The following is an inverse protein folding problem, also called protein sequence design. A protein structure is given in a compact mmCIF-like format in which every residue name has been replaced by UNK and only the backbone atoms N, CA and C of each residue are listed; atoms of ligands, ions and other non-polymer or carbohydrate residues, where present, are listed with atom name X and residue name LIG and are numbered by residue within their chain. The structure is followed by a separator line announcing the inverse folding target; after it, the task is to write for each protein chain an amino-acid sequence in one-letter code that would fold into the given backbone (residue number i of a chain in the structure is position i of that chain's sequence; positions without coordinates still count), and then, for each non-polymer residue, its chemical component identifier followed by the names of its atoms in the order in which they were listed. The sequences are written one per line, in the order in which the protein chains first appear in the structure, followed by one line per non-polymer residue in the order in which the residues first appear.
data_IF_529630912298
#
_entry.id   IF_529630912298
#
_cell.length_a   1.000
_cell.length_b   1.000
_cell.length_c   1.000
_cell.angle_alpha   90.00
_cell.angle_beta   90.00
_cell.angle_gamma   90.00
#
_symmetry.space_group_name_H-M   'P 1'
#
loop_
_entity.id
_entity.type
_entity.pdbx_description
1 polymer ?
#
# COMPACT_ATOMS: atom_id res chain seq x y z
N UNK A 1 -43.49 -13.83 31.21
CA UNK A 1 -43.23 -14.52 30.02
C UNK A 1 -43.98 -14.63 29.19
N UNK A 2 -43.49 -14.05 28.22
CA UNK A 2 -43.61 -13.85 26.77
C UNK A 2 -42.78 -14.63 26.01
N UNK A 3 -43.22 -15.59 25.05
CA UNK A 3 -42.49 -16.01 23.84
C UNK A 3 -42.54 -15.58 22.87
N UNK A 4 -41.48 -15.11 22.57
CA UNK A 4 -40.88 -14.87 21.03
C UNK A 4 -40.71 -15.78 20.29
N UNK A 5 -41.77 -15.83 19.01
CA UNK A 5 -41.56 -17.13 17.98
C UNK A 5 -40.52 -16.39 16.99
N UNK A 6 -39.65 -17.90 17.31
CA UNK A 6 -38.57 -18.34 15.57
C UNK A 6 -39.27 -17.86 14.47
N UNK A 7 -38.86 -16.77 13.47
CA UNK A 7 -38.82 -17.34 12.04
C UNK A 7 -37.91 -17.85 11.33
N UNK A 8 -37.67 -18.66 11.45
CA UNK A 8 -36.40 -19.16 10.00
C UNK A 8 -36.52 -19.07 8.59
N UNK A 9 -36.44 -18.50 8.03
CA UNK A 9 -36.43 -18.44 6.65
C UNK A 9 -35.11 -18.73 5.66
N UNK A 10 -35.02 -20.07 5.95
CA UNK A 10 -33.72 -20.33 4.60
C UNK A 10 -34.07 -20.39 3.68
N UNK A 11 -33.31 -19.75 2.60
CA UNK A 11 -33.74 -19.51 1.35
C UNK A 11 -32.35 -20.20 0.82
N UNK A 12 -32.24 -21.27 0.16
CA UNK A 12 -31.13 -22.02 -0.39
C UNK A 12 -31.34 -21.49 -2.24
N UNK A 13 -30.98 -20.40 -3.16
CA UNK A 13 -30.36 -20.60 -3.94
C UNK A 13 -29.00 -20.94 -4.62
N UNK A 14 -29.23 -22.28 -4.99
CA UNK A 14 -28.25 -22.95 -5.42
C UNK A 14 -28.49 -23.01 -7.42
N UNK A 15 -27.93 -22.47 -8.32
CA UNK A 15 -27.18 -22.96 -8.97
C UNK A 15 -26.15 -22.12 -9.86
N UNK A 16 -25.06 -22.76 -9.89
CA UNK A 16 -24.73 -23.20 -11.12
C UNK A 16 -23.20 -22.70 -11.81
N UNK A 17 -22.03 -23.12 -11.84
CA UNK A 17 -20.83 -23.06 -12.27
C UNK A 17 -21.04 -23.26 -13.96
N UNK A 18 -21.05 -22.47 -14.77
CA UNK A 18 -20.32 -22.81 -16.01
C UNK A 18 -18.77 -22.93 -16.40
N UNK A 19 -18.35 -23.80 -16.69
CA UNK A 19 -17.13 -24.22 -17.42
C UNK A 19 -16.46 -23.95 -18.21
N UNK A 20 -15.02 -23.44 -18.50
CA UNK A 20 -13.94 -23.58 -19.49
C UNK A 20 -14.16 -23.19 -20.79
N UNK A 21 -13.41 -22.23 -21.01
CA UNK A 21 -12.90 -22.13 -22.56
C UNK A 21 -11.53 -22.21 -21.99
N UNK A 22 -10.86 -23.46 -22.43
CA UNK A 22 -9.22 -23.61 -23.06
C UNK A 22 -9.15 -22.78 -24.16
N UNK A 23 -8.14 -22.18 -24.63
CA UNK A 23 -7.96 -22.12 -25.81
C UNK A 23 -5.91 -22.17 -25.47
N UNK A 24 -5.58 -22.92 -26.02
CA UNK A 24 -4.01 -23.03 -26.27
C UNK A 24 -3.85 -22.55 -27.51
N UNK A 25 -3.01 -21.67 -27.84
CA UNK A 25 -1.52 -21.65 -29.17
C UNK A 25 -0.90 -20.73 -28.66
N UNK A 26 0.28 -21.64 -29.03
CA UNK A 26 1.98 -20.94 -29.89
C UNK A 26 2.74 -19.97 -28.98
N UNK A 27 3.87 -20.02 -27.89
CA UNK A 27 4.99 -20.19 -28.89
C UNK A 27 5.69 -19.26 -29.96
N UNK A 28 6.00 -17.99 -29.88
CA UNK A 28 6.70 -17.52 -30.44
C UNK A 28 8.39 -16.50 -29.75
N UNK A 29 9.14 -17.73 -29.76
CA UNK A 29 10.98 -17.16 -29.10
C UNK A 29 10.89 -16.54 -30.55
N UNK A 30 11.51 -15.21 -30.04
CA UNK A 30 12.67 -14.45 -31.41
C UNK A 30 13.80 -13.81 -30.33
N UNK A 31 14.74 -13.95 -31.00
CA UNK A 31 16.10 -13.65 -30.36
C UNK A 31 16.17 -12.17 -31.39
N UNK A 32 16.73 -11.24 -30.36
CA UNK A 32 16.95 -10.07 -30.90
C UNK A 32 18.39 -9.70 -30.53
N UNK A 33 19.35 -9.92 -31.65
CA UNK A 33 20.53 -9.75 -31.24
C UNK A 33 20.95 -8.50 -31.28
N UNK A 34 21.90 -8.12 -30.37
CA UNK A 34 23.26 -6.88 -30.51
C UNK A 34 23.40 -6.29 -31.89
N UNK A 35 23.33 -4.96 -31.63
CA UNK A 35 23.85 -4.02 -32.79
C UNK A 35 24.44 -2.78 -32.22
N UNK A 36 25.47 -2.81 -32.39
CA UNK A 36 26.53 -1.56 -32.21
C UNK A 36 26.10 -0.31 -33.36
N UNK A 37 25.74 1.39 -32.77
CA UNK A 37 26.34 1.90 -33.66
C UNK A 37 26.70 3.20 -32.82
N UNK A 38 28.06 3.28 -32.90
CA UNK A 38 28.88 4.25 -33.49
C UNK A 38 28.67 5.81 -32.28
N UNK A 39 30.14 5.62 -32.03
CA UNK A 39 30.78 6.84 -31.82
C UNK A 39 30.66 8.19 -33.08
N UNK A 40 30.78 9.07 -33.11
CA UNK A 40 31.04 10.56 -33.31
C UNK A 40 31.42 11.41 -32.10
N UNK A 41 32.83 11.10 -32.39
CA UNK A 41 33.66 13.33 -31.75
C UNK A 41 33.69 13.87 -32.33
N UNK A 42 33.26 15.33 -31.85
CA UNK A 42 33.78 16.43 -32.65
C UNK A 42 34.30 17.32 -31.24
N UNK A 43 35.69 17.71 -31.20
CA UNK A 43 36.15 18.62 -30.17
C UNK A 43 35.84 19.94 -30.74
N UNK A 44 35.99 20.67 -29.19
CA UNK A 44 36.22 21.90 -29.05
C UNK A 44 36.27 23.54 -29.97
N UNK A 45 35.32 24.11 -29.12
CA UNK A 45 36.26 25.71 -29.23
C UNK A 45 35.49 26.49 -27.70
N UNK A 46 36.62 26.98 -26.76
CA UNK A 46 35.89 28.06 -26.41
C UNK A 46 36.22 29.26 -26.74
N UNK A 47 35.50 30.44 -26.86
CA UNK A 47 35.99 31.82 -26.93
C UNK A 47 34.88 32.86 -26.21
N UNK A 48 35.21 33.46 -25.39
CA UNK A 48 34.26 34.64 -24.48
C UNK A 48 34.18 35.64 -25.41
N UNK A 49 33.01 36.33 -25.32
CA UNK A 49 32.86 37.99 -25.84
C UNK A 49 31.63 38.06 -25.92
N UNK A 50 31.68 39.24 -24.35
CA UNK A 50 30.51 40.18 -24.22
C UNK A 50 28.49 40.06 -25.04
N UNK A 51 27.84 40.81 -23.72
CA UNK A 51 26.72 41.30 -23.33
C UNK A 51 26.03 42.37 -24.11
N UNK A 52 25.00 42.10 -24.38
CA UNK A 52 24.12 43.53 -24.78
C UNK A 52 22.50 43.12 -24.23
N UNK A 53 22.10 43.98 -23.29
CA UNK A 53 20.45 43.89 -22.88
C UNK A 53 19.72 44.52 -23.79
N UNK A 54 18.52 43.42 -23.99
CA UNK A 54 17.19 44.23 -24.21
C UNK A 54 15.91 43.38 -23.67
N UNK A 55 15.62 44.12 -22.85
CA UNK A 55 14.26 43.50 -22.11
C UNK A 55 12.94 42.96 -23.05
N UNK A 56 12.31 41.92 -22.66
CA UNK A 56 10.85 41.63 -22.76
C UNK A 56 10.40 40.16 -22.11
N UNK A 57 9.43 40.47 -21.12
CA UNK A 57 8.27 39.94 -21.41
C UNK A 57 8.57 38.33 -20.00
N UNK A 58 8.46 38.56 -18.85
CA UNK A 58 8.30 37.10 -17.60
C UNK A 58 6.81 36.98 -18.20
N UNK A 59 6.74 35.93 -19.30
CA UNK A 59 5.11 35.10 -18.60
C UNK A 59 5.68 34.22 -17.78
N UNK A 60 5.45 34.57 -16.19
CA UNK A 60 5.58 32.92 -15.53
C UNK A 60 4.47 31.80 -16.05
N UNK A 61 4.72 31.27 -16.83
CA UNK A 61 4.39 30.07 -16.89
C UNK A 61 4.52 29.17 -15.63
N UNK A 62 3.33 29.57 -15.06
CA UNK A 62 2.83 28.86 -13.55
C UNK A 62 2.43 27.48 -14.09
N UNK A 63 3.59 26.62 -14.48
CA UNK A 63 2.91 25.19 -14.70
C UNK A 63 2.29 24.53 -13.88
N UNK A 64 1.02 24.38 -14.08
CA UNK A 64 -0.24 23.68 -13.36
C UNK A 64 0.50 22.32 -12.88
N UNK A 65 0.44 21.69 -11.51
CA UNK A 65 1.58 20.54 -11.16
C UNK A 65 1.23 19.56 -11.74
N UNK A 66 1.65 18.56 -12.19
CA UNK A 66 1.48 17.72 -13.02
C UNK A 66 0.39 16.56 -12.23
N UNK A 67 -0.55 16.22 -12.81
CA UNK A 67 -1.28 15.25 -11.71
C UNK A 67 -0.45 14.34 -11.07
N UNK A 68 0.56 13.72 -11.45
CA UNK A 68 1.47 12.69 -11.78
C UNK A 68 2.30 13.33 -10.12
N UNK A 69 2.34 14.79 -10.06
CA UNK A 69 3.59 15.31 -8.85
C UNK A 69 2.36 15.29 -7.77
N UNK A 70 1.45 15.48 -8.03
CA UNK A 70 0.41 15.51 -6.71
C UNK A 70 -0.03 14.61 -6.30
N UNK A 71 -0.29 13.90 -7.31
CA UNK A 71 -0.11 12.14 -6.49
C UNK A 71 1.02 11.35 -5.60
N UNK A 72 2.14 11.84 -5.88
CA UNK A 72 3.11 11.41 -5.47
C UNK A 72 3.08 12.29 -3.92
N UNK A 73 3.04 13.64 -4.05
CA UNK A 73 3.06 14.42 -2.42
C UNK A 73 1.94 13.88 -1.90
N UNK A 74 0.61 13.31 -2.07
CA UNK A 74 -0.50 13.00 -1.43
C UNK A 74 -0.13 11.54 -0.64
N UNK A 75 0.50 10.74 -1.58
CA UNK A 75 1.06 9.34 -0.85
C UNK A 75 2.14 9.42 0.21
N UNK A 76 3.24 10.51 0.19
CA UNK A 76 3.75 11.17 1.00
C UNK A 76 3.32 11.70 2.09
N UNK A 77 2.44 12.80 1.49
CA UNK A 77 1.32 13.01 3.18
C UNK A 77 0.80 12.43 3.82
N UNK A 78 0.18 11.12 3.29
CA UNK A 78 -1.11 10.75 4.30
C UNK A 78 0.07 9.41 4.68
N UNK A 79 1.02 8.78 4.37
CA UNK A 79 2.04 7.78 5.06
C UNK A 79 3.12 8.56 6.19
N UNK A 80 3.09 9.76 5.97
CA UNK A 80 3.56 10.52 6.65
C UNK A 80 2.68 11.10 8.49
N UNK A 81 1.46 11.08 7.99
CA UNK A 81 0.74 11.66 8.46
C UNK A 81 0.19 10.21 9.54
N UNK A 82 -0.07 8.84 8.99
CA UNK A 82 -0.21 7.73 10.06
C UNK A 82 1.42 7.09 10.39
N UNK A 83 2.24 7.32 9.98
CA UNK A 83 3.28 7.30 10.92
C UNK A 83 4.03 8.29 11.89
N UNK A 84 3.23 9.51 11.66
CA UNK A 84 4.48 10.82 12.49
C UNK A 84 3.05 11.78 13.45
N UNK A 85 2.18 11.42 12.43
CA UNK A 85 0.75 12.55 12.30
C UNK A 85 0.12 13.23 13.16
N UNK A 86 -0.18 11.87 14.11
CA UNK A 86 -1.54 11.94 15.19
C UNK A 86 -0.99 12.37 16.69
N UNK A 87 -0.11 13.42 16.95
CA UNK A 87 0.64 13.58 18.24
C UNK A 87 -0.80 14.60 18.74
N UNK A 88 -1.63 14.93 18.66
CA UNK A 88 -3.06 15.07 19.01
C UNK A 88 -4.02 14.50 19.24
N UNK A 89 -3.88 12.82 19.00
CA UNK A 89 -4.74 11.65 18.84
C UNK A 89 -4.01 11.36 20.51
N UNK A 90 -5.25 9.98 20.94
CA UNK A 90 -4.66 9.44 21.68
C UNK A 90 -4.14 8.04 21.38
N UNK A 91 -3.25 7.35 22.49
CA UNK A 91 -3.01 5.77 21.59
C UNK A 91 -3.98 4.81 21.06
N UNK A 92 -5.43 5.38 22.05
CA UNK A 92 -6.34 4.31 21.07
C UNK A 92 -6.87 4.70 19.77
N UNK A 93 -7.03 6.06 19.94
CA UNK A 93 -7.26 6.61 18.51
C UNK A 93 -6.26 6.43 17.52
N UNK A 94 -5.08 6.50 17.17
CA UNK A 94 -4.25 6.62 16.50
C UNK A 94 -4.39 5.44 15.35
N UNK A 95 -4.24 5.28 14.63
CA UNK A 95 -4.18 4.66 13.05
C UNK A 95 -2.49 4.17 13.14
N UNK A 96 -2.57 2.93 13.51
CA UNK A 96 -1.66 2.12 13.60
C UNK A 96 -0.81 0.80 12.50
N UNK A 97 -0.16 1.12 12.68
CA UNK A 97 0.93 0.46 11.02
C UNK A 97 2.28 0.06 11.28
N UNK A 98 2.35 -1.13 10.63
CA UNK A 98 4.00 -1.53 10.11
C UNK A 98 4.17 -0.74 9.32
N UNK A 99 5.40 -0.24 9.17
CA UNK A 99 5.77 0.93 8.37
C UNK A 99 6.55 -0.27 6.88
N UNK A 100 6.60 -1.52 7.54
CA UNK A 100 6.98 -2.55 6.12
C UNK A 100 5.72 -3.15 5.45
N UNK A 101 4.52 -2.96 6.02
CA UNK A 101 3.55 -2.49 5.18
C UNK A 101 3.06 -1.55 4.42
N UNK A 102 2.94 -0.17 4.97
CA UNK A 102 2.85 0.73 4.39
C UNK A 102 3.42 1.12 3.26
N UNK A 103 4.80 0.80 3.34
CA UNK A 103 5.78 0.90 2.70
C UNK A 103 5.57 0.44 0.80
N UNK A 104 4.87 -1.18 1.32
CA UNK A 104 4.66 -1.49 0.23
C UNK A 104 3.01 -1.47 -0.64
N UNK A 105 2.15 -0.45 0.04
CA UNK A 105 1.03 -0.23 -0.36
C UNK A 105 1.19 0.55 -1.51
N UNK A 106 0.24 0.12 -2.44
CA UNK A 106 -0.10 1.09 -3.65
C UNK A 106 -1.12 2.89 -3.42
N UNK A 107 -0.38 3.14 -2.75
CA UNK A 107 -1.78 4.35 -2.21
C UNK A 107 -2.62 4.84 -3.37
N UNK A 108 -1.60 4.84 -4.99
CA UNK A 108 -2.17 5.63 -5.89
C UNK A 108 -3.19 5.23 -6.28
N UNK A 109 -3.85 4.07 -5.97
CA UNK A 109 -4.68 2.85 -6.35
C UNK A 109 -6.00 3.35 -5.15
N UNK A 110 -5.69 2.95 -4.63
CA UNK A 110 -6.65 2.91 -2.78
C UNK A 110 -6.99 4.53 -3.32
N UNK A 111 -6.58 5.74 -3.61
CA UNK A 111 -6.66 7.10 -3.51
C UNK A 111 -7.47 7.50 -4.41
N UNK A 112 -7.76 6.74 -5.65
CA UNK A 112 -8.15 6.82 -6.92
C UNK A 112 -10.03 6.44 -6.67
N UNK A 113 -9.77 5.09 -5.51
CA UNK A 113 -10.99 4.44 -5.14
C UNK A 113 -11.88 5.34 -4.03
N UNK A 114 -10.67 6.20 -3.28
CA UNK A 114 -11.31 7.02 -2.21
C UNK A 114 -12.08 8.00 -2.86
N UNK A 115 -11.89 8.52 -3.66
CA UNK A 115 -11.92 9.76 -4.50
C UNK A 115 -13.67 9.29 -5.96
N UNK A 116 -13.48 8.36 -5.81
CA UNK A 116 -14.56 8.07 -6.72
C UNK A 116 -15.88 7.58 -5.45
N UNK A 117 -15.36 7.46 -4.62
CA UNK A 117 -16.44 6.80 -3.22
C UNK A 117 -16.86 7.85 -2.52
N UNK A 118 -16.46 9.30 -3.00
CA UNK A 118 -16.98 10.63 -2.61
C UNK A 118 -15.92 11.53 -2.00
N UNK A 119 -14.51 10.67 -1.35
CA UNK A 119 -13.89 11.57 -0.74
C UNK A 119 -13.28 12.30 -0.92
N UNK A 120 -12.65 13.44 -0.01
CA UNK A 120 -12.24 14.68 -0.41
C UNK A 120 -10.77 14.70 -0.72
N UNK A 121 -10.43 14.82 -1.77
CA UNK A 121 -8.67 14.88 -1.99
C UNK A 121 -7.46 16.10 -0.81
N UNK A 122 -7.84 16.61 -0.43
CA UNK A 122 -7.08 17.38 0.23
C UNK A 122 -7.16 16.97 1.98
N UNK A 123 -8.07 15.96 1.97
CA UNK A 123 -8.31 15.61 3.63
C UNK A 123 -7.71 14.41 3.90
N UNK A 124 -6.44 14.59 4.33
CA UNK A 124 -5.31 13.89 4.57
C UNK A 124 -5.22 12.27 5.86
N UNK A 125 -6.53 13.16 6.82
CA UNK A 125 -6.89 12.37 7.98
C UNK A 125 -8.06 11.61 7.22
N UNK A 126 -8.59 12.01 6.77
CA UNK A 126 -9.89 11.32 6.27
C UNK A 126 -9.55 9.79 5.02
N UNK A 127 -8.68 10.32 4.39
CA UNK A 127 -7.72 9.34 3.44
C UNK A 127 -6.75 8.15 4.12
N UNK A 128 -6.40 8.67 5.37
CA UNK A 128 -5.53 7.66 6.26
C UNK A 128 -6.56 6.62 6.63
N UNK A 129 -7.50 7.27 7.37
CA UNK A 129 -9.07 6.09 7.71
C UNK A 129 -9.18 5.39 6.73
N UNK A 130 -9.50 5.60 5.47
CA UNK A 130 -10.00 5.58 4.23
C UNK A 130 -9.12 4.21 3.99
N UNK A 131 -7.66 4.60 4.11
CA UNK A 131 -6.49 3.62 3.35
C UNK A 131 -6.76 2.40 4.85
N UNK A 132 -7.00 2.57 6.15
CA UNK A 132 -6.67 1.57 7.07
C UNK A 132 -7.86 0.58 7.06
N UNK A 133 -9.07 0.73 6.64
CA UNK A 133 -10.38 0.21 6.52
C UNK A 133 -10.43 -0.87 5.24
N UNK A 134 -9.76 -0.28 4.21
CA UNK A 134 -10.01 -0.66 2.78
C UNK A 134 -8.54 -0.89 2.39
N UNK A 135 -7.39 -0.93 2.53
CA UNK A 135 -6.35 -1.06 1.97
C UNK A 135 -6.23 -2.91 1.90
N UNK A 136 -5.90 -3.29 0.55
CA UNK A 136 -5.73 -5.01 0.26
C UNK A 136 -4.58 -5.17 1.36
N UNK A 137 -5.35 -6.49 1.58
CA UNK A 137 -4.37 -7.56 2.94
C UNK A 137 -3.38 -8.43 1.89
N UNK A 138 -1.65 -8.04 2.38
CA UNK A 138 -0.82 -8.50 1.01
C UNK A 138 -0.76 -9.89 1.55
N UNK A 139 -0.61 -10.48 0.10
CA UNK A 139 -0.99 -12.31 0.12
C UNK A 139 0.51 -12.62 0.51
N UNK A 140 0.88 -11.89 1.19
CA UNK A 140 2.59 -12.56 2.00
C UNK A 140 2.84 -11.99 3.07
N UNK A 141 1.64 -11.45 3.79
CA UNK A 141 1.53 -10.86 5.33
C UNK A 141 2.21 -11.17 6.16
N UNK A 142 2.12 -12.78 6.22
CA UNK A 142 2.85 -13.34 7.70
C UNK A 142 4.15 -13.07 7.11
N UNK A 143 4.80 -13.29 5.74
CA UNK A 143 6.02 -13.66 5.64
C UNK A 143 6.92 -11.85 6.24
N UNK A 144 5.83 -11.07 6.16
CA UNK A 144 6.33 -9.57 6.29
C UNK A 144 6.37 -9.30 8.08
N UNK A 145 5.23 -9.50 8.43
CA UNK A 145 5.05 -9.71 9.70
C UNK A 145 6.13 -10.67 10.34
N UNK A 146 6.52 -11.87 10.00
CA UNK A 146 7.44 -12.57 10.90
C UNK A 146 8.44 -11.83 10.68
N UNK A 147 9.14 -11.08 9.72
CA UNK A 147 10.17 -9.98 9.45
C UNK A 147 10.26 -9.22 10.63
N UNK A 148 9.40 -8.24 11.01
CA UNK A 148 9.52 -7.51 11.89
C UNK A 148 9.00 -7.53 12.86
N UNK A 149 8.09 -8.77 12.89
CA UNK A 149 8.58 -9.49 14.93
C UNK A 149 9.66 -9.60 15.52
N UNK A 150 10.30 -10.12 14.36
CA UNK A 150 11.61 -10.61 14.58
C UNK A 150 12.98 -9.54 14.85
N UNK A 151 12.70 -8.58 13.79
CA UNK A 151 13.08 -7.33 14.00
C UNK A 151 13.23 -6.22 15.17
N UNK A 152 11.66 -6.50 15.63
CA UNK A 152 10.94 -5.58 16.64
C UNK A 152 11.26 -6.50 18.49
N UNK A 153 12.05 -7.37 18.17
CA UNK A 153 11.40 -8.47 19.53
C UNK A 153 12.80 -9.84 19.56
N UNK A 154 13.14 -9.95 18.50
CA UNK A 154 14.26 -11.17 18.30
C UNK A 154 13.29 -12.53 18.04
N UNK A 155 12.01 -12.36 17.71
CA UNK A 155 11.36 -13.61 18.45
C UNK A 155 11.15 -14.08 16.46
N UNK A 156 10.90 -15.95 16.88
CA UNK A 156 10.46 -16.81 15.62
C UNK A 156 9.54 -16.77 15.79
N UNK A 157 8.19 -16.42 14.56
CA UNK A 157 6.72 -16.77 14.48
C UNK A 157 6.91 -18.14 14.13
N UNK A 158 6.07 -18.86 15.28
CA UNK A 158 5.79 -20.73 15.12
C UNK A 158 4.74 -20.84 14.59
N UNK A 159 3.37 -19.86 14.57
CA UNK A 159 2.27 -20.53 13.92
C UNK A 159 1.39 -18.70 14.16
N UNK A 160 0.15 -18.72 13.33
CA UNK A 160 -0.70 -17.82 13.36
C UNK A 160 -2.27 -18.57 13.35
N UNK A 161 -3.08 -18.11 14.30
CA UNK A 161 -4.18 -18.11 14.66
C UNK A 161 -5.51 -17.42 14.47
N UNK A 162 -6.76 -17.37 13.62
CA UNK A 162 -7.66 -16.35 13.20
C UNK A 162 -8.16 -15.78 14.47
N UNK A 163 -8.80 -14.20 14.94
CA UNK A 163 -9.26 -13.88 15.58
C UNK A 163 -10.34 -13.26 15.04
N UNK A 164 -10.83 -13.30 13.87
CA UNK A 164 -11.87 -12.28 12.64
C UNK A 164 -10.85 -11.00 12.94
N UNK A 165 -11.99 -10.41 11.77
CA UNK A 165 -11.75 -8.85 11.14
C UNK A 165 -10.59 -8.82 10.60
N UNK A 166 -9.37 -9.62 10.23
CA UNK A 166 -8.30 -9.69 9.85
C UNK A 166 -7.17 -9.77 10.60
N UNK A 167 -7.90 -10.18 12.37
CA UNK A 167 -6.82 -10.24 13.59
C UNK A 167 -6.29 -11.42 13.47
N UNK A 168 -5.07 -11.86 14.15
CA UNK A 168 -4.31 -13.13 14.09
C UNK A 168 -3.83 -12.86 15.52
N UNK A 169 -3.79 -13.98 16.38
CA UNK A 169 -3.07 -14.74 17.18
C UNK A 169 -1.71 -15.15 16.94
N UNK A 170 -0.77 -14.65 17.05
CA UNK A 170 0.41 -15.12 17.20
C UNK A 170 1.11 -15.58 17.89
N UNK A 171 2.07 -16.88 17.93
CA UNK A 171 2.50 -17.66 18.76
C UNK A 171 3.67 -18.18 18.83
N UNK A 172 5.07 -17.78 19.11
CA UNK A 172 6.46 -18.07 19.53
C UNK A 172 6.17 -19.43 20.66
N UNK A 173 7.56 -20.06 20.34
CA UNK A 173 8.45 -20.83 21.57
C UNK A 173 9.16 -20.18 22.39
N UNK A 174 8.45 -20.55 23.33
CA UNK A 174 9.51 -19.97 24.88
C UNK A 174 9.88 -21.67 25.83
N UNK A 175 11.50 -21.88 25.98
CA UNK A 175 11.77 -23.05 26.56
C UNK A 175 10.86 -24.68 26.37
N UNK A 176 10.76 -24.37 24.87
CA UNK A 176 10.05 -25.82 24.41
C UNK A 176 8.60 -25.41 24.05
N UNK A 177 8.02 -23.95 24.85
CA UNK A 177 6.47 -24.36 24.84
C UNK A 177 6.21 -23.62 23.80
N UNK A 178 4.69 -23.94 22.89
CA UNK A 178 4.13 -22.78 22.36
C UNK A 178 3.81 -22.06 23.11
N UNK A 179 3.55 -20.69 23.48
CA UNK A 179 2.87 -19.52 24.20
C UNK A 179 2.45 -18.43 23.10
N UNK A 180 1.02 -17.98 23.57
CA UNK A 180 0.78 -16.27 22.83
C UNK A 180 1.47 -15.61 22.99
N UNK A 181 1.57 -14.55 21.74
CA UNK A 181 2.80 -13.52 22.07
C UNK A 181 2.29 -12.15 21.55
N UNK A 182 1.73 -11.91 20.63
CA UNK A 182 1.27 -10.55 20.32
C UNK A 182 0.12 -11.10 19.60
N UNK A 183 -1.11 -9.99 19.29
CA UNK A 183 -1.79 -10.07 18.50
C UNK A 183 -1.36 -9.19 16.64
N UNK A 184 -1.48 -9.63 15.91
CA UNK A 184 -1.44 -8.97 14.64
C UNK A 184 -2.33 -8.75 13.89
N UNK A 185 -2.47 -7.72 13.03
CA UNK A 185 -3.54 -7.32 11.90
C UNK A 185 -3.12 -7.57 10.50
N UNK A 186 -3.67 -8.56 9.60
CA UNK A 186 -2.90 -9.12 8.35
C UNK A 186 -3.04 -7.80 7.37
N UNK A 187 -4.31 -6.60 7.85
CA UNK A 187 -4.05 -5.82 6.55
C UNK A 187 -3.15 -4.59 6.91
N UNK A 188 -2.76 -4.51 8.11
CA UNK A 188 -2.02 -3.16 8.70
C UNK A 188 -0.54 -3.69 9.25
N UNK A 189 -0.35 -5.03 9.38
CA UNK A 189 0.53 -5.57 9.87
C UNK A 189 1.27 -4.74 11.21
N UNK A 190 0.69 -4.00 11.91
CA UNK A 190 0.71 -3.66 13.02
C UNK A 190 -0.17 -5.07 14.09
N UNK A 191 1.08 -4.92 15.33
CA UNK A 191 0.76 -5.76 16.15
C UNK A 191 1.14 -5.20 17.77
N UNK A 192 0.91 -5.71 18.38
CA UNK A 192 0.65 -5.80 20.07
C UNK A 192 0.30 -6.84 20.63
N UNK A 193 0.99 -7.01 22.10
CA UNK A 193 1.06 -8.34 22.90
C UNK A 193 1.28 -8.09 24.38
#
# INVERSE_FOLDING_TARGET
MKKLLIFLVLSTLALTSCSLNDSDNQKKELDNKTSEITENNINNSSEEDKIDNSNNGEQENIEEPSDIDNIENISYEVKNYIIKGQDNKSEAEKLKWSKTFLDNLDINSIYSEYLSSGGTADDIEELAYYITENAPIPSDWEEMFKKDLYEKYGENLLKVEPLGNDQYQAYIEKEGKEVPYVVVSSRTGYFHG
#
